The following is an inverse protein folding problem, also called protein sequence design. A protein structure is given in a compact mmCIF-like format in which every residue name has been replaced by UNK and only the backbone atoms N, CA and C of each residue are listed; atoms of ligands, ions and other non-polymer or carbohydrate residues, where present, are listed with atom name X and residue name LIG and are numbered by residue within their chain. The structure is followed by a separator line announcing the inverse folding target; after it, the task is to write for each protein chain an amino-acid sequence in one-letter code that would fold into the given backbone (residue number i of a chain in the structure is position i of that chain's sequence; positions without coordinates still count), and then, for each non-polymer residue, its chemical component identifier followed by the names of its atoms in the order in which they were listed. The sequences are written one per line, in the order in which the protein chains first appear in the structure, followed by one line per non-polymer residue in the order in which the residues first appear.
data_IF_511009939345
#
_entry.id   IF_511009939345
#
_cell.length_a   1.000
_cell.length_b   1.000
_cell.length_c   1.000
_cell.angle_alpha   90.00
_cell.angle_beta   90.00
_cell.angle_gamma   90.00
#
_symmetry.space_group_name_H-M   'P 1'
#
loop_
_entity.id
_entity.type
_entity.pdbx_description
1 polymer ?
#
# COMPACT_ATOMS: atom_id res chain seq x y z
N UNK A 1 19.91 26.50 -55.33
CA UNK A 1 20.39 25.52 -55.24
C UNK A 1 19.30 24.03 -54.36
N UNK A 2 18.80 23.19 -55.05
CA UNK A 2 18.32 22.25 -55.12
C UNK A 2 18.70 20.74 -53.89
N UNK A 3 18.42 20.86 -52.69
CA UNK A 3 18.83 20.16 -52.01
C UNK A 3 18.15 18.34 -52.64
N UNK A 4 18.63 17.80 -52.94
CA UNK A 4 18.52 16.03 -53.43
C UNK A 4 18.02 15.64 -52.24
N UNK A 5 16.50 14.90 -52.36
CA UNK A 5 16.16 14.04 -51.42
C UNK A 5 16.84 12.71 -51.84
N UNK A 6 17.83 11.87 -50.83
CA UNK A 6 18.42 10.56 -51.09
C UNK A 6 17.20 9.96 -50.13
N UNK A 7 16.45 9.47 -50.52
CA UNK A 7 15.14 8.24 -50.09
C UNK A 7 16.40 7.08 -49.98
N UNK A 8 16.98 6.31 -48.68
CA UNK A 8 17.39 5.41 -48.62
C UNK A 8 17.05 4.70 -48.20
N UNK A 9 16.20 3.81 -49.55
CA UNK A 9 16.02 2.24 -49.79
C UNK A 9 16.60 1.40 -48.94
N UNK A 10 15.71 1.06 -47.22
CA UNK A 10 16.34 -0.07 -46.90
C UNK A 10 15.92 -1.48 -47.34
N UNK A 11 16.98 -2.42 -47.88
CA UNK A 11 15.99 -3.38 -48.66
C UNK A 11 15.25 -4.50 -47.60
N UNK A 12 14.17 -4.87 -48.19
CA UNK A 12 13.47 -5.92 -47.21
C UNK A 12 14.51 -7.28 -47.40
N UNK A 13 14.93 -7.30 -46.45
CA UNK A 13 15.31 -8.91 -46.46
C UNK A 13 14.53 -9.91 -45.19
N UNK A 14 13.31 -10.04 -46.03
CA UNK A 14 12.42 -10.86 -45.54
C UNK A 14 12.96 -12.35 -45.19
N UNK A 15 13.50 -12.43 -43.68
CA UNK A 15 13.79 -13.71 -43.26
C UNK A 15 12.07 -14.10 -42.60
N UNK A 16 11.48 -14.84 -43.13
CA UNK A 16 10.23 -15.34 -42.94
C UNK A 16 10.78 -16.95 -41.93
N UNK A 17 10.39 -16.89 -40.69
CA UNK A 17 11.31 -17.79 -39.78
C UNK A 17 10.46 -16.81 -37.96
N UNK A 18 9.46 -17.41 -37.71
CA UNK A 18 8.26 -18.10 -37.55
C UNK A 18 7.20 -17.47 -37.15
N UNK A 19 5.75 -17.39 -37.93
CA UNK A 19 4.77 -17.07 -37.42
C UNK A 19 4.06 -17.65 -35.86
N UNK A 20 3.88 -16.97 -35.01
CA UNK A 20 3.31 -17.19 -33.58
C UNK A 20 2.14 -17.90 -34.12
N UNK A 21 1.57 -18.95 -34.38
CA UNK A 21 0.20 -19.22 -34.42
C UNK A 21 -0.82 -19.59 -33.64
N UNK A 22 -1.81 -18.58 -33.10
CA UNK A 22 -3.08 -19.13 -32.69
C UNK A 22 -3.04 -20.69 -32.09
N UNK A 23 -2.72 -21.34 -30.60
CA UNK A 23 -2.75 -22.53 -30.73
C UNK A 23 -3.91 -22.02 -29.60
N UNK A 24 -4.97 -22.73 -30.16
CA UNK A 24 -6.04 -23.04 -28.80
C UNK A 24 -5.79 -25.33 -29.03
N UNK A 25 -5.10 -25.21 -28.05
CA UNK A 25 -4.59 -26.85 -27.48
C UNK A 25 -4.22 -26.88 -26.50
N UNK A 26 -4.06 -27.95 -25.59
CA UNK A 26 -3.14 -28.34 -24.37
C UNK A 26 -1.63 -29.22 -25.18
N UNK A 27 -1.14 -28.70 -25.86
CA UNK A 27 0.21 -29.30 -26.46
C UNK A 27 0.59 -28.02 -24.98
N UNK A 28 1.91 -29.47 -24.52
CA UNK A 28 2.82 -28.97 -23.50
C UNK A 28 4.08 -27.49 -23.62
N UNK A 29 3.65 -26.38 -22.92
CA UNK A 29 4.69 -25.51 -23.25
C UNK A 29 6.18 -25.74 -23.39
N UNK A 30 6.99 -25.79 -23.97
CA UNK A 30 8.55 -26.27 -23.26
C UNK A 30 9.66 -25.09 -23.89
N UNK A 31 9.83 -24.20 -22.75
CA UNK A 31 10.49 -23.20 -22.72
C UNK A 31 10.25 -21.86 -22.25
N UNK A 32 10.75 -20.45 -22.62
CA UNK A 32 10.54 -19.27 -21.71
C UNK A 32 9.05 -18.65 -22.25
N UNK A 33 8.10 -18.37 -21.52
CA UNK A 33 7.58 -17.67 -21.03
C UNK A 33 6.72 -16.82 -21.76
N UNK A 34 6.39 -15.89 -23.01
CA UNK A 34 6.45 -15.08 -23.16
C UNK A 34 5.15 -14.77 -24.16
N UNK A 35 4.34 -13.52 -23.55
CA UNK A 35 2.98 -13.32 -24.08
C UNK A 35 2.72 -11.57 -23.93
N UNK A 36 3.14 -10.70 -24.58
CA UNK A 36 2.50 -9.38 -24.96
C UNK A 36 1.44 -9.23 -25.23
N UNK A 37 0.29 -9.87 -25.63
CA UNK A 37 -0.94 -10.07 -25.49
C UNK A 37 -1.76 -10.18 -24.77
N UNK A 38 -1.22 -10.89 -23.74
CA UNK A 38 -2.12 -11.31 -21.96
C UNK A 38 -1.48 -10.38 -20.97
N UNK A 39 -2.38 -10.04 -20.69
CA UNK A 39 -2.39 -8.96 -19.44
C UNK A 39 -1.52 -9.99 -18.19
N UNK A 40 -2.61 -11.19 -18.08
CA UNK A 40 -2.37 -11.88 -16.59
C UNK A 40 -1.78 -13.50 -17.27
N UNK A 41 -0.39 -13.35 -16.94
CA UNK A 41 0.18 -14.71 -17.01
C UNK A 41 -0.26 -15.95 -16.94
N UNK A 42 -0.76 -16.70 -17.88
CA UNK A 42 -1.58 -18.38 -18.23
C UNK A 42 -1.03 -19.38 -17.39
N UNK A 43 0.20 -19.31 -16.49
CA UNK A 43 1.01 -20.02 -15.65
C UNK A 43 0.63 -19.88 -14.05
N UNK A 44 0.63 -18.39 -13.49
CA UNK A 44 0.83 -17.83 -12.58
C UNK A 44 -0.23 -16.46 -12.74
N UNK A 45 -1.18 -16.76 -12.06
CA UNK A 45 -2.65 -15.52 -12.39
C UNK A 45 -2.29 -14.54 -11.28
N UNK A 46 -1.26 -14.27 -10.20
CA UNK A 46 -0.48 -13.21 -9.61
C UNK A 46 0.30 -12.59 -10.22
N UNK A 47 0.98 -13.10 -11.63
CA UNK A 47 1.44 -11.74 -12.83
C UNK A 47 0.93 -11.17 -13.51
N UNK A 48 1.22 -10.25 -13.91
CA UNK A 48 0.92 -9.37 -14.87
C UNK A 48 1.72 -9.06 -15.90
N UNK A 49 1.45 -9.19 -17.47
CA UNK A 49 3.07 -8.77 -18.25
C UNK A 49 3.38 -7.42 -18.12
N UNK A 50 4.27 -6.88 -18.05
CA UNK A 50 4.94 -5.50 -18.28
C UNK A 50 4.77 -4.72 -19.81
N UNK A 51 5.02 -5.64 -20.97
CA UNK A 51 4.99 -5.10 -22.10
C UNK A 51 3.49 -4.90 -22.45
N UNK A 52 2.72 -5.63 -22.22
CA UNK A 52 0.95 -5.64 -22.00
C UNK A 52 0.72 -4.34 -21.62
N UNK A 53 1.36 -3.86 -20.40
CA UNK A 53 0.58 -2.90 -19.76
C UNK A 53 1.49 -1.60 -19.95
N UNK A 54 2.18 -1.91 -20.72
CA UNK A 54 3.46 -0.88 -21.50
C UNK A 54 2.17 -0.42 -22.39
N UNK A 55 1.72 -1.21 -23.76
CA UNK A 55 1.29 -0.34 -24.73
C UNK A 55 -0.34 -0.20 -24.49
N UNK A 56 -0.44 -0.80 -23.37
CA UNK A 56 -2.36 -0.63 -23.52
C UNK A 56 -2.43 0.47 -22.33
N UNK A 57 -1.86 0.78 -21.73
CA UNK A 57 -2.07 1.87 -20.51
C UNK A 57 -1.25 2.93 -20.70
N UNK A 58 -0.37 2.91 -21.39
CA UNK A 58 0.95 3.92 -20.89
C UNK A 58 0.99 4.72 -22.11
N UNK A 59 1.73 4.05 -23.47
CA UNK A 59 1.56 5.16 -24.64
C UNK A 59 0.75 4.50 -25.32
N UNK A 60 0.32 5.32 -26.98
CA UNK A 60 -0.17 5.16 -28.02
C UNK A 60 0.85 4.69 -28.58
N UNK A 61 0.75 3.81 -30.02
CA UNK A 61 1.10 3.58 -31.26
C UNK A 61 1.98 5.23 -31.55
N UNK A 62 1.25 6.28 -31.98
CA UNK A 62 1.53 7.35 -32.46
C UNK A 62 2.16 8.31 -31.52
N UNK A 63 2.63 7.75 -30.03
CA UNK A 63 3.69 8.56 -29.41
C UNK A 63 4.97 7.75 -29.51
N UNK A 64 5.14 6.50 -29.89
CA UNK A 64 6.14 5.60 -29.71
C UNK A 64 7.28 6.39 -31.19
N UNK A 65 8.41 6.97 -30.37
CA UNK A 65 9.43 7.27 -30.68
C UNK A 65 11.07 6.37 -30.45
N UNK A 66 11.68 6.25 -31.46
CA UNK A 66 12.85 5.54 -31.44
C UNK A 66 14.15 6.69 -31.24
N UNK A 67 14.64 6.00 -29.91
CA UNK A 67 15.59 6.92 -29.53
C UNK A 67 17.03 6.23 -29.12
N UNK A 68 18.09 7.27 -28.85
CA UNK A 68 19.55 6.63 -28.76
C UNK A 68 19.10 5.35 -27.59
N UNK A 69 20.01 4.76 -27.64
CA UNK A 69 20.24 3.38 -26.95
C UNK A 69 21.36 3.28 -27.13
N UNK A 70 22.57 3.31 -25.99
CA UNK A 70 24.43 2.74 -25.50
C UNK A 70 24.47 1.47 -25.33
N UNK A 71 23.66 0.90 -24.71
CA UNK A 71 23.46 -0.79 -24.69
C UNK A 71 23.98 -1.94 -25.20
N UNK A 72 25.63 -1.91 -24.26
CA UNK A 72 26.71 -3.15 -25.12
C UNK A 72 26.46 -4.30 -24.11
N UNK A 73 25.95 -5.28 -24.67
CA UNK A 73 25.63 -6.21 -23.75
C UNK A 73 26.42 -7.73 -24.30
N UNK A 74 27.08 -7.67 -25.44
CA UNK A 74 27.88 -8.33 -26.10
C UNK A 74 28.67 -9.47 -25.13
N UNK A 75 28.62 -9.18 -24.40
CA UNK A 75 28.89 -10.52 -23.08
C UNK A 75 28.38 -10.79 -21.68
N UNK A 76 26.98 -10.51 -21.86
CA UNK A 76 26.24 -11.11 -21.42
C UNK A 76 25.60 -12.24 -22.04
N UNK A 77 25.22 -13.57 -21.63
CA UNK A 77 24.51 -14.19 -21.89
C UNK A 77 23.00 -13.89 -22.30
N UNK A 78 22.53 -14.91 -22.95
CA UNK A 78 20.68 -14.32 -23.12
C UNK A 78 20.30 -15.81 -22.82
N UNK A 79 19.40 -14.94 -21.81
CA UNK A 79 18.44 -16.53 -21.23
C UNK A 79 17.52 -17.16 -22.21
N UNK A 80 16.62 -16.96 -23.21
CA UNK A 80 16.68 -17.47 -24.94
C UNK A 80 17.78 -18.59 -24.64
N UNK A 81 18.81 -18.35 -24.95
CA UNK A 81 20.28 -18.74 -25.25
C UNK A 81 20.30 -20.49 -24.86
N UNK A 82 19.86 -20.25 -22.94
CA UNK A 82 20.05 -21.30 -22.31
C UNK A 82 18.95 -22.24 -21.67
N UNK A 83 17.45 -21.94 -22.07
CA UNK A 83 16.44 -22.10 -21.48
C UNK A 83 16.12 -23.39 -21.53
N UNK A 84 16.95 -24.52 -22.36
CA UNK A 84 16.82 -25.44 -22.84
C UNK A 84 17.54 -26.37 -21.69
N UNK A 85 18.89 -25.97 -21.34
CA UNK A 85 19.61 -26.26 -20.22
C UNK A 85 19.27 -26.31 -18.89
N UNK A 86 18.47 -24.65 -18.23
CA UNK A 86 17.87 -24.36 -17.24
C UNK A 86 16.90 -25.44 -17.02
N UNK A 87 15.61 -25.76 -17.91
CA UNK A 87 14.52 -26.39 -17.75
C UNK A 87 15.51 -27.94 -17.99
N UNK A 88 16.36 -28.68 -18.59
CA UNK A 88 16.75 -30.04 -18.53
C UNK A 88 17.75 -30.26 -17.20
N UNK A 89 18.41 -29.62 -16.49
CA UNK A 89 19.42 -29.24 -15.34
C UNK A 89 18.82 -28.17 -14.15
N UNK A 90 17.25 -28.09 -13.64
CA UNK A 90 17.33 -26.83 -12.57
C UNK A 90 18.05 -27.00 -10.91
N UNK A 91 18.22 -27.77 -11.10
CA UNK A 91 19.28 -28.24 -9.36
C UNK A 91 20.52 -26.93 -9.63
N UNK A 92 21.22 -27.63 -11.34
CA UNK A 92 22.50 -27.03 -11.17
C UNK A 92 22.18 -25.34 -10.86
N UNK A 93 21.32 -24.59 -11.29
CA UNK A 93 20.92 -23.35 -11.51
C UNK A 93 19.97 -22.64 -10.20
N UNK A 94 19.82 -23.75 -9.41
CA UNK A 94 19.22 -23.67 -8.02
C UNK A 94 20.71 -23.29 -7.11
N UNK A 95 21.28 -24.38 -7.23
CA UNK A 95 22.87 -24.08 -6.69
C UNK A 95 23.70 -22.75 -6.88
N UNK A 96 24.04 -22.90 -8.59
CA UNK A 96 24.45 -21.56 -9.08
C UNK A 96 24.00 -20.29 -7.90
N UNK A 97 22.67 -20.14 -7.89
CA UNK A 97 22.32 -19.16 -7.03
C UNK A 97 21.72 -17.98 -8.23
N UNK A 98 22.39 -16.89 -8.26
CA UNK A 98 21.44 -15.65 -8.68
C UNK A 98 22.57 -15.59 -9.99
N UNK A 99 22.40 -15.31 -11.10
CA UNK A 99 22.95 -15.43 -12.41
C UNK A 99 22.47 -13.89 -13.48
N UNK A 100 23.60 -13.57 -14.26
CA UNK A 100 23.14 -12.01 -14.67
C UNK A 100 22.90 -12.67 -16.13
N UNK A 101 21.71 -12.38 -16.84
CA UNK A 101 21.23 -12.57 -18.42
C UNK A 101 20.21 -11.45 -18.61
N UNK A 102 20.74 -11.52 -20.32
CA UNK A 102 19.74 -10.71 -21.25
C UNK A 102 18.88 -11.01 -21.15
N UNK A 103 17.59 -10.36 -21.11
CA UNK A 103 16.28 -11.04 -21.12
C UNK A 103 15.12 -10.26 -21.56
N UNK A 104 14.58 -11.12 -22.62
CA UNK A 104 13.34 -10.08 -23.29
C UNK A 104 12.33 -9.45 -22.59
N UNK A 105 12.28 -8.04 -23.00
CA UNK A 105 11.31 -7.37 -22.40
C UNK A 105 9.61 -7.95 -22.01
N UNK A 106 9.15 -8.82 -22.94
CA UNK A 106 8.21 -9.27 -23.40
C UNK A 106 7.93 -10.86 -22.36
N UNK A 107 8.68 -11.31 -21.88
CA UNK A 107 9.34 -12.13 -20.84
C UNK A 107 9.40 -12.00 -19.71
N UNK A 108 9.31 -10.65 -18.86
CA UNK A 108 9.00 -9.58 -17.77
C UNK A 108 7.47 -9.97 -17.17
N UNK A 109 6.99 -10.76 -16.06
CA UNK A 109 5.86 -10.49 -15.84
C UNK A 109 6.14 -9.99 -14.28
N UNK A 110 5.17 -9.11 -13.45
CA UNK A 110 5.42 -8.66 -11.82
C UNK A 110 4.06 -8.70 -11.61
N UNK A 111 4.41 -9.29 -10.24
CA UNK A 111 3.42 -9.43 -9.18
C UNK A 111 2.65 -8.15 -8.45
N UNK A 112 2.03 -7.80 -9.01
CA UNK A 112 1.31 -6.72 -8.75
C UNK A 112 -0.52 -6.39 -8.08
N UNK A 113 -0.45 -5.96 -6.87
CA UNK A 113 -1.61 -6.16 -6.16
C UNK A 113 -3.06 -5.30 -6.45
N UNK A 114 -2.70 -4.13 -7.59
CA UNK A 114 -3.57 -3.78 -8.31
C UNK A 114 -4.20 -4.22 -9.91
N UNK A 115 -3.34 -5.03 -10.33
CA UNK A 115 -3.62 -5.60 -11.70
C UNK A 115 -3.62 -6.62 -11.67
N UNK A 116 -3.19 -7.31 -10.96
CA UNK A 116 -3.14 -9.10 -10.81
C UNK A 116 -4.27 -9.76 -9.94
N UNK A 117 -4.85 -10.83 -10.38
CA UNK A 117 -5.53 -11.40 -9.02
C UNK A 117 -4.87 -11.84 -8.14
N UNK A 118 -3.75 -11.70 -8.01
CA UNK A 118 -3.04 -11.80 -6.46
C UNK A 118 -2.49 -11.23 -5.76
N UNK A 119 -1.99 -11.07 -4.41
CA UNK A 119 -1.33 -10.29 -3.50
C UNK A 119 0.61 -9.50 -4.31
N UNK A 120 0.47 -8.68 -5.30
CA UNK A 120 1.54 -8.38 -5.59
C UNK A 120 2.19 -6.75 -4.62
N UNK A 121 2.97 -7.16 -4.67
CA UNK A 121 4.07 -6.02 -4.07
C UNK A 121 5.01 -5.31 -5.00
N UNK A 122 4.95 -5.33 -5.88
CA UNK A 122 5.40 -4.32 -7.20
C UNK A 122 4.24 -3.46 -7.22
N UNK A 123 4.78 -2.42 -8.17
CA UNK A 123 3.93 -0.85 -8.12
C UNK A 123 4.05 -0.54 -9.72
N UNK A 124 3.69 -1.43 -10.47
CA UNK A 124 3.19 -1.02 -12.04
C UNK A 124 2.21 -0.24 -12.47
N UNK A 125 1.46 -0.28 -11.30
CA UNK A 125 -0.31 0.31 -11.25
C UNK A 125 0.31 2.25 -11.63
N UNK A 126 1.34 2.04 -11.24
CA UNK A 126 1.93 3.52 -11.03
C UNK A 126 2.17 4.10 -12.25
N UNK A 127 2.45 3.52 -12.94
CA UNK A 127 2.65 3.76 -14.14
C UNK A 127 1.70 3.45 -15.63
N UNK A 128 0.87 4.76 -15.50
CA UNK A 128 -0.37 4.70 -16.57
C UNK A 128 -0.44 6.03 -17.00
N UNK A 129 -0.36 6.20 -18.48
CA UNK A 129 -0.85 7.50 -18.80
C UNK A 129 -1.17 8.66 -18.27
N UNK A 130 -0.49 9.94 -17.87
CA UNK A 130 -0.20 10.66 -18.01
C UNK A 130 0.29 11.08 -15.90
N UNK A 131 0.45 9.95 -15.59
CA UNK A 131 1.06 10.10 -14.13
C UNK A 131 2.17 10.42 -13.88
N UNK A 132 2.26 11.32 -12.67
CA UNK A 132 3.78 11.83 -12.40
C UNK A 132 4.99 10.69 -12.72
N UNK A 133 4.99 9.32 -12.63
CA UNK A 133 5.71 8.87 -12.67
C UNK A 133 6.58 8.53 -14.32
N UNK A 134 5.71 8.34 -14.99
CA UNK A 134 5.62 8.42 -16.48
C UNK A 134 5.55 9.55 -17.09
N UNK A 135 5.69 10.83 -16.07
CA UNK A 135 6.65 12.23 -16.93
C UNK A 135 7.70 12.55 -16.71
N UNK A 136 8.19 11.72 -15.07
CA UNK A 136 9.36 11.75 -14.79
C UNK A 136 10.47 10.88 -15.66
N UNK A 137 9.90 9.44 -16.11
CA UNK A 137 11.02 8.84 -16.38
C UNK A 137 10.65 9.21 -18.21
N UNK A 138 9.89 10.12 -18.82
CA UNK A 138 9.78 10.18 -20.13
C UNK A 138 11.00 11.69 -20.23
N UNK A 139 10.84 12.51 -19.71
CA UNK A 139 11.38 13.72 -19.12
C UNK A 139 13.45 13.16 -19.45
N UNK A 140 13.83 12.15 -18.55
CA UNK A 140 14.08 11.79 -18.73
C UNK A 140 15.38 11.00 -19.70
N UNK A 141 13.97 9.84 -20.66
CA UNK A 141 14.05 9.37 -22.03
C UNK A 141 14.29 10.32 -23.05
N UNK A 142 13.08 11.21 -23.45
CA UNK A 142 13.37 12.08 -24.25
C UNK A 142 14.82 12.97 -24.23
N UNK A 143 15.46 13.39 -23.02
CA UNK A 143 16.73 14.31 -23.29
C UNK A 143 17.70 13.21 -23.71
N UNK A 144 18.21 12.02 -23.29
CA UNK A 144 19.13 10.97 -22.98
C UNK A 144 18.87 9.57 -23.67
N UNK A 145 18.16 9.35 -24.15
CA UNK A 145 17.66 8.22 -24.62
C UNK A 145 17.72 7.02 -22.97
N UNK A 146 18.50 5.96 -23.87
CA UNK A 146 18.80 4.70 -23.21
C UNK A 146 20.04 4.66 -22.67
N UNK A 147 20.41 4.82 -21.23
CA UNK A 147 21.82 4.51 -20.47
C UNK A 147 22.07 3.71 -20.09
N UNK A 148 22.37 2.35 -20.04
CA UNK A 148 23.05 1.44 -19.39
C UNK A 148 24.16 2.06 -18.22
N UNK A 149 24.75 2.39 -18.65
CA UNK A 149 25.60 2.95 -17.32
C UNK A 149 25.21 3.78 -15.74
N UNK A 150 23.98 4.24 -16.14
CA UNK A 150 22.91 5.24 -15.56
C UNK A 150 21.90 4.09 -15.13
N UNK A 151 22.15 2.44 -15.20
CA UNK A 151 21.10 1.39 -15.17
C UNK A 151 21.43 0.58 -14.39
N UNK A 152 21.38 0.14 -13.19
CA UNK A 152 21.51 -1.02 -12.38
C UNK A 152 20.67 -2.00 -13.09
N UNK A 153 21.38 -3.85 -13.12
CA UNK A 153 20.24 -4.51 -13.38
C UNK A 153 18.99 -4.60 -12.92
N UNK A 154 17.88 -5.24 -13.67
CA UNK A 154 16.76 -5.81 -12.83
C UNK A 154 16.76 -6.74 -11.87
N UNK A 155 16.01 -7.06 -11.17
CA UNK A 155 16.08 -8.51 -10.14
C UNK A 155 14.93 -9.01 -10.15
N UNK A 156 15.08 -10.18 -10.91
CA UNK A 156 13.37 -11.28 -10.87
C UNK A 156 13.81 -12.62 -10.22
N UNK A 157 12.81 -13.40 -10.64
CA UNK A 157 13.05 -14.92 -10.41
C UNK A 157 12.51 -15.88 -11.28
N UNK A 158 13.27 -16.85 -11.71
CA UNK A 158 12.30 -18.11 -12.35
C UNK A 158 11.67 -18.78 -11.51
N UNK A 159 10.30 -18.82 -12.15
CA UNK A 159 8.77 -19.53 -11.42
C UNK A 159 8.69 -20.70 -12.62
N UNK A 160 9.04 -22.09 -12.06
CA UNK A 160 8.86 -22.98 -12.99
C UNK A 160 7.60 -23.48 -13.34
N UNK A 161 7.54 -23.88 -14.69
CA UNK A 161 6.35 -24.38 -15.53
C UNK A 161 6.11 -25.70 -15.17
N UNK A 162 5.54 -26.81 -14.49
CA UNK A 162 5.80 -28.34 -14.27
C UNK A 162 4.68 -28.61 -14.85
N UNK A 163 4.38 -30.11 -15.33
CA UNK A 163 3.18 -30.91 -15.99
C UNK A 163 3.05 -31.73 -15.17
N UNK A 164 1.86 -31.91 -15.32
CA UNK A 164 0.80 -33.21 -14.62
C UNK A 164 1.46 -34.15 -14.06
N UNK A 165 3.02 -34.54 -14.46
CA UNK A 165 3.94 -35.66 -13.96
C UNK A 165 4.85 -35.57 -13.19
N UNK A 166 5.09 -34.14 -13.11
CA UNK A 166 6.11 -33.36 -12.22
C UNK A 166 7.66 -32.89 -12.76
N UNK A 167 7.49 -32.64 -14.23
CA UNK A 167 8.56 -32.40 -15.16
C UNK A 167 8.46 -31.23 -15.51
N UNK A 168 9.64 -30.40 -15.18
CA UNK A 168 9.84 -28.96 -15.28
C UNK A 168 9.72 -29.13 -17.23
N UNK A 169 8.95 -27.92 -17.42
CA UNK A 169 8.67 -28.02 -18.82
C UNK A 169 9.16 -26.46 -19.03
N UNK A 170 8.72 -25.79 -18.48
CA UNK A 170 9.35 -24.24 -18.91
C UNK A 170 9.14 -23.59 -17.79
N UNK A 171 9.70 -21.75 -17.62
CA UNK A 171 10.01 -21.25 -17.13
C UNK A 171 9.42 -20.12 -17.15
N UNK A 172 9.06 -18.99 -16.29
CA UNK A 172 8.31 -17.59 -16.03
C UNK A 172 9.14 -17.38 -15.03
N UNK A 173 9.59 -15.57 -15.69
CA UNK A 173 10.33 -14.47 -14.93
C UNK A 173 9.55 -13.54 -14.21
N UNK A 174 9.33 -13.93 -13.26
CA UNK A 174 8.61 -13.50 -11.78
C UNK A 174 9.63 -12.03 -11.99
N UNK A 175 9.56 -10.87 -12.23
CA UNK A 175 10.52 -9.46 -12.23
C UNK A 175 9.97 -8.76 -10.84
N UNK A 176 11.04 -8.63 -9.85
CA UNK A 176 10.57 -7.89 -8.75
C UNK A 176 10.79 -6.49 -8.32
N UNK A 177 11.66 -5.74 -9.03
CA UNK A 177 12.20 -4.29 -9.11
C UNK A 177 12.65 -4.45 -10.73
N UNK A 178 12.39 -2.96 -10.88
CA UNK A 178 12.83 -2.04 -12.06
C UNK A 178 11.85 -1.75 -12.82
N UNK A 179 10.57 -1.31 -12.81
CA UNK A 179 9.85 -0.62 -13.93
C UNK A 179 9.78 0.17 -14.05
N UNK A 180 10.86 1.12 -14.01
CA UNK A 180 11.20 2.75 -14.22
C UNK A 180 12.57 2.09 -15.53
N UNK A 181 13.38 1.23 -15.16
CA UNK A 181 13.92 0.95 -16.09
C UNK A 181 13.67 -0.07 -17.21
N UNK A 182 12.68 -1.10 -17.03
CA UNK A 182 11.67 -1.62 -18.39
C UNK A 182 10.89 -0.81 -18.70
N UNK A 183 10.37 0.32 -18.32
CA UNK A 183 9.85 1.05 -18.65
C UNK A 183 10.83 2.29 -19.67
N UNK A 184 11.64 2.55 -19.59
CA UNK A 184 12.50 3.64 -20.26
C UNK A 184 13.07 2.75 -21.17
N UNK A 185 13.48 1.39 -20.98
CA UNK A 185 14.13 0.95 -22.13
C UNK A 185 13.41 0.37 -23.39
N UNK A 186 11.43 -0.02 -23.24
CA UNK A 186 10.61 -0.19 -23.94
C UNK A 186 10.85 1.31 -24.84
N UNK A 187 10.46 2.37 -23.70
CA UNK A 187 9.84 3.32 -24.40
C UNK A 187 11.01 4.33 -25.55
N UNK A 188 12.42 4.29 -25.19
CA UNK A 188 13.87 4.46 -26.41
C UNK A 188 13.37 3.42 -27.39
N UNK A 189 13.15 2.23 -27.59
CA UNK A 189 12.50 0.84 -28.53
C UNK A 189 11.27 1.63 -29.30
N UNK A 190 10.85 2.22 -29.18
CA UNK A 190 9.71 2.66 -30.10
C UNK A 190 8.53 1.66 -29.19
N UNK A 191 8.52 0.85 -28.25
CA UNK A 191 7.96 -0.18 -27.87
C UNK A 191 8.07 -1.84 -28.36
N UNK A 192 9.08 -1.95 -29.30
CA UNK A 192 9.60 -2.66 -30.02
C UNK A 192 10.27 -3.86 -28.66
N UNK A 193 10.29 -5.30 -28.74
CA UNK A 193 10.36 -6.01 -27.52
C UNK A 193 12.33 -5.81 -27.73
N UNK A 194 12.74 -5.65 -26.67
CA UNK A 194 14.22 -5.46 -26.33
C UNK A 194 14.72 -6.47 -25.58
N UNK A 195 15.82 -6.31 -24.89
CA UNK A 195 16.71 -7.41 -24.16
C UNK A 195 16.89 -6.05 -22.96
N UNK A 196 16.35 -6.73 -21.70
CA UNK A 196 17.38 -6.04 -20.33
C UNK A 196 17.87 -6.34 -19.75
N UNK A 197 18.94 -6.21 -19.07
CA UNK A 197 19.49 -6.79 -17.86
C UNK A 197 19.25 -7.40 -17.15
N UNK A 198 18.87 -8.27 -16.39
CA UNK A 198 18.64 -8.73 -15.26
C UNK A 198 19.25 -9.71 -14.45
N UNK A 199 19.24 -9.53 -13.36
CA UNK A 199 19.87 -10.80 -12.16
C UNK A 199 18.98 -11.48 -11.83
N UNK A 200 19.02 -12.85 -12.07
CA UNK A 200 18.35 -13.48 -11.45
C UNK A 200 18.03 -14.72 -10.76
N UNK A 201 17.00 -15.04 -10.20
CA UNK A 201 17.56 -15.80 -9.15
C UNK A 201 16.32 -17.27 -8.96
N UNK A 202 16.74 -18.33 -8.81
CA UNK A 202 15.98 -19.58 -9.53
C UNK A 202 15.45 -19.92 -7.97
N UNK A 203 13.90 -20.27 -8.29
CA UNK A 203 13.67 -20.72 -6.99
C UNK A 203 13.90 -22.55 -6.84
N UNK A 204 13.08 -23.27 -5.74
CA UNK A 204 12.99 -24.52 -5.68
C UNK A 204 11.98 -25.18 -6.63
N UNK A 205 12.30 -26.50 -6.92
CA UNK A 205 11.17 -26.54 -7.96
C UNK A 205 10.00 -27.29 -6.84
N UNK A 206 8.85 -26.54 -6.89
CA UNK A 206 7.85 -27.01 -6.02
C UNK A 206 6.43 -27.56 -6.93
N UNK A 207 6.35 -28.74 -6.60
CA UNK A 207 5.40 -29.66 -7.89
C UNK A 207 4.05 -29.52 -6.84
N UNK A 208 3.70 -29.08 -5.86
CA UNK A 208 2.17 -28.61 -5.66
C UNK A 208 2.32 -27.06 -6.32
N UNK A 209 1.60 -26.93 -6.67
CA UNK A 209 0.78 -25.68 -7.44
C UNK A 209 0.55 -24.66 -6.27
N UNK A 210 0.68 -24.41 -5.58
CA UNK A 210 0.88 -23.96 -4.66
C UNK A 210 1.87 -22.71 -4.36
N UNK A 211 1.47 -21.82 -5.23
CA UNK A 211 3.09 -20.48 -5.65
C UNK A 211 2.77 -19.92 -4.07
N UNK A 212 2.05 -19.62 -3.31
CA UNK A 212 2.78 -18.98 -2.11
C UNK A 212 4.20 -19.00 -1.37
N UNK A 213 4.59 -20.02 -1.91
CA UNK A 213 6.23 -20.01 -1.96
C UNK A 213 7.22 -19.39 -2.93
N UNK A 214 6.44 -19.26 -4.26
CA UNK A 214 7.16 -18.49 -4.89
C UNK A 214 7.59 -16.69 -4.53
N UNK A 215 5.70 -16.27 -4.08
CA UNK A 215 5.73 -15.31 -3.67
C UNK A 215 5.85 -14.76 -2.41
N UNK A 216 6.19 -15.43 -1.12
CA UNK A 216 6.83 -15.20 -0.05
C UNK A 216 8.67 -14.85 -0.50
N UNK A 217 9.00 -15.87 -1.14
CA UNK A 217 10.87 -15.42 -1.27
C UNK A 217 10.82 -14.05 -2.31
N UNK A 218 9.78 -14.08 -3.60
CA UNK A 218 9.84 -13.09 -4.08
C UNK A 218 10.08 -11.79 -3.22
N UNK A 219 8.81 -11.78 -2.76
CA UNK A 219 8.26 -10.19 -1.22
C UNK A 219 9.22 -10.28 -0.43
N UNK A 220 10.22 -11.22 0.24
CA UNK A 220 11.02 -11.04 1.07
C UNK A 220 12.52 -10.36 0.79
N UNK A 221 13.02 -10.44 -0.83
CA UNK A 221 14.03 -9.79 -1.38
C UNK A 221 12.98 -8.42 -1.81
N UNK A 222 11.85 -8.18 -2.64
CA UNK A 222 11.70 -7.27 -2.86
C UNK A 222 11.64 -6.30 -1.40
N UNK A 223 11.61 -6.54 -0.23
CA UNK A 223 11.66 -5.95 0.97
C UNK A 223 12.87 -5.46 1.54
N UNK A 224 13.94 -6.78 1.27
CA UNK A 224 15.25 -6.55 1.47
C UNK A 224 16.17 -5.54 0.56
N UNK A 225 15.97 -5.62 -1.07
CA UNK A 225 16.37 -4.74 -1.77
C UNK A 225 16.25 -3.17 -1.40
N UNK A 226 14.65 -2.88 -1.15
CA UNK A 226 13.93 -1.75 -1.25
C UNK A 226 14.04 -0.73 -0.16
N UNK A 227 14.55 -1.63 1.66
CA UNK A 227 15.41 -0.78 2.41
C UNK A 227 16.05 0.00 2.25
N UNK A 228 16.86 0.24 0.76
CA UNK A 228 18.36 1.42 0.81
C UNK A 228 18.03 2.47 0.02
N UNK A 229 16.48 2.09 -0.85
CA UNK A 229 16.49 3.05 -2.22
C UNK A 229 15.63 3.37 -2.76
N UNK A 230 14.58 3.52 -1.87
CA UNK A 230 13.42 4.18 -1.50
C UNK A 230 12.52 4.19 -0.66
N UNK A 231 11.72 5.25 0.17
CA UNK A 231 10.46 4.47 0.95
C UNK A 231 9.02 4.24 0.37
N UNK A 232 8.52 2.99 0.30
CA UNK A 232 7.81 2.78 0.23
C UNK A 232 6.57 3.04 0.81
N UNK A 233 4.88 3.41 0.02
CA UNK A 233 4.16 3.89 0.62
C UNK A 233 3.74 2.52 1.48
N UNK A 234 2.48 3.11 2.48
CA UNK A 234 2.48 1.85 4.11
C UNK A 234 1.44 0.82 3.13
N UNK A 235 0.45 0.90 2.10
CA UNK A 235 -0.24 0.04 1.47
C UNK A 235 1.02 -1.04 1.37
N UNK A 236 2.16 -0.93 0.54
CA UNK A 236 2.78 -1.98 -0.28
C UNK A 236 3.94 -1.95 0.60
N UNK A 237 4.19 -1.72 1.75
CA UNK A 237 4.89 -2.25 3.16
C UNK A 237 4.08 -2.75 4.01
N UNK A 238 2.51 -2.69 3.89
CA UNK A 238 1.72 -4.31 4.51
C UNK A 238 1.52 -5.09 3.26
N UNK A 239 1.33 -5.22 2.59
CA UNK A 239 1.21 -5.72 1.67
C UNK A 239 2.35 -7.16 1.72
N UNK A 240 3.32 -6.34 1.27
CA UNK A 240 4.95 -7.00 1.37
C UNK A 240 5.06 -7.44 2.79
N UNK A 241 4.82 -7.16 3.61
CA UNK A 241 5.33 -8.00 4.81
C UNK A 241 4.25 -8.94 5.23
N UNK A 242 3.36 -8.35 5.04
CA UNK A 242 2.12 -9.78 5.48
C UNK A 242 2.53 -10.78 4.64
N UNK A 243 2.74 -11.09 3.27
CA UNK A 243 3.21 -12.30 2.37
C UNK A 243 4.41 -12.54 3.01
N UNK A 244 5.34 -12.23 3.29
CA UNK A 244 6.40 -12.65 3.49
C UNK A 244 6.12 -13.09 4.74
N UNK A 245 5.55 -13.40 5.68
CA UNK A 245 5.29 -13.83 6.84
C UNK A 245 5.94 -12.92 8.04
N UNK A 246 6.19 -12.16 7.54
CA UNK A 246 7.01 -11.02 8.99
C UNK A 246 5.92 -10.96 10.02
N UNK A 247 6.16 -11.05 10.82
CA UNK A 247 5.57 -11.44 12.45
C UNK A 247 4.97 -10.21 12.69
N UNK A 248 5.57 -9.10 12.71
CA UNK A 248 5.20 -7.57 12.87
C UNK A 248 3.82 -7.38 12.36
N UNK A 249 3.98 -7.78 10.73
CA UNK A 249 2.83 -7.32 9.81
C UNK A 249 1.86 -8.41 9.97
N UNK A 250 1.93 -9.80 9.97
CA UNK A 250 1.19 -10.74 10.52
C UNK A 250 -0.05 -9.99 11.68
N UNK A 251 0.36 -9.86 12.84
CA UNK A 251 0.69 -9.55 13.76
C UNK A 251 -0.96 -8.18 13.77
N UNK A 252 -0.30 -7.90 12.93
CA UNK A 252 -1.45 -6.23 12.66
C UNK A 252 -2.59 -6.89 11.36
N UNK A 253 -2.02 -7.65 10.93
CA UNK A 253 -3.53 -7.84 9.56
C UNK A 253 -4.45 -8.33 10.57
N UNK A 254 -3.71 -9.66 11.80
CA UNK A 254 -4.57 -10.06 12.91
C UNK A 254 -5.47 -9.22 13.92
N UNK A 255 -5.13 -8.15 14.25
CA UNK A 255 -5.78 -6.86 14.60
C UNK A 255 -7.09 -5.91 13.74
N UNK A 256 -6.51 -6.25 12.41
CA UNK A 256 -7.52 -5.50 11.80
C UNK A 256 -8.65 -6.08 11.23
N UNK A 257 -8.26 -8.19 11.15
CA UNK A 257 -9.03 -8.96 10.78
C UNK A 257 -10.33 -8.84 12.01
N UNK A 258 -9.55 -9.07 13.46
CA UNK A 258 -10.47 -9.32 14.78
C UNK A 258 -11.49 -7.93 14.43
N UNK A 259 -11.03 -6.87 13.69
CA UNK A 259 -11.85 -5.69 14.34
C UNK A 259 -12.90 -5.76 12.85
N UNK A 260 -12.97 -6.33 11.86
CA UNK A 260 -13.65 -6.09 10.46
C UNK A 260 -13.00 -4.97 10.26
N UNK A 261 -12.04 -4.72 10.06
CA UNK A 261 -10.92 -3.90 9.27
C UNK A 261 -10.75 -4.44 8.20
N UNK A 262 -11.06 -3.81 6.99
CA UNK A 262 -9.73 -4.09 5.85
C UNK A 262 -8.99 -2.89 5.62
N UNK A 263 -7.70 -3.11 4.98
CA UNK A 263 -6.53 -1.80 4.68
C UNK A 263 -6.21 -2.34 3.10
N UNK A 264 -6.59 -1.95 2.28
CA UNK A 264 -6.60 -1.60 0.83
C UNK A 264 -6.04 -2.64 0.28
N UNK A 265 -7.61 -3.81 0.83
CA UNK A 265 -7.83 -5.43 0.12
C UNK A 265 -7.13 -6.28 0.95
N UNK A 266 -5.68 -5.72 1.42
CA UNK A 266 -4.87 -6.67 2.09
C UNK A 266 -5.54 -7.77 3.00
N UNK A 267 -6.19 -6.95 4.53
CA UNK A 267 -7.28 -8.22 4.69
C UNK A 267 -8.01 -9.77 4.33
N UNK A 268 -9.02 -8.73 2.94
CA UNK A 268 -10.18 -9.44 1.77
C UNK A 268 -9.12 -10.56 0.94
N UNK A 269 -7.94 -10.14 0.49
CA UNK A 269 -7.14 -11.15 0.06
C UNK A 269 -6.20 -12.14 0.58
N UNK A 270 -5.93 -12.02 2.12
CA UNK A 270 -5.02 -13.21 2.56
C UNK A 270 -5.80 -13.60 3.51
N UNK A 271 -7.36 -13.68 3.92
CA UNK A 271 -8.03 -14.20 5.00
C UNK A 271 -9.09 -14.87 4.11
N UNK A 272 -10.14 -15.84 4.38
CA UNK A 272 -11.56 -15.90 4.05
C UNK A 272 -12.79 -14.63 4.79
N UNK A 273 -12.03 -13.47 5.26
CA UNK A 273 -12.51 -12.85 6.18
C UNK A 273 -12.81 -11.55 4.87
N UNK A 274 -14.09 -10.51 4.87
CA UNK A 274 -14.58 -9.78 3.94
C UNK A 274 -15.20 -8.93 4.48
N UNK A 275 -13.72 -7.53 5.40
CA UNK A 275 -14.25 -7.27 5.87
C UNK A 275 -15.40 -5.63 5.32
N UNK A 276 -15.98 -5.28 6.24
CA UNK A 276 -17.18 -3.68 6.07
C UNK A 276 -16.45 -2.64 5.60
N UNK A 277 -15.23 -2.63 6.50
CA UNK A 277 -14.23 -0.99 6.94
C UNK A 277 -13.15 -0.91 6.02
N UNK A 278 -12.77 0.28 6.25
CA UNK A 278 -11.66 0.61 5.80
C UNK A 278 -10.48 1.61 6.55
N UNK A 279 -9.57 1.45 6.71
CA UNK A 279 -9.21 2.47 7.43
C UNK A 279 -7.90 3.58 6.29
N UNK A 280 -7.83 4.36 6.60
CA UNK A 280 -7.40 5.34 6.09
C UNK A 280 -5.80 5.57 5.96
N UNK A 281 -4.99 5.23 6.88
CA UNK A 281 -3.90 5.12 7.40
C UNK A 281 -3.77 3.86 8.30
N UNK A 282 -2.91 3.21 8.63
CA UNK A 282 -2.42 2.31 9.86
C UNK A 282 -1.61 3.47 10.90
N UNK A 283 -1.11 4.35 10.58
CA UNK A 283 -0.02 5.02 11.02
C UNK A 283 -0.33 5.14 12.94
N UNK A 284 0.70 4.52 13.67
CA UNK A 284 0.58 4.72 14.96
C UNK A 284 0.40 3.47 15.42
N UNK A 285 -0.35 2.41 14.33
CA UNK A 285 -0.85 1.09 15.38
C UNK A 285 0.73 0.31 14.47
N UNK A 286 1.50 -0.34 15.21
CA UNK A 286 2.59 -1.33 14.98
C UNK A 286 2.67 -2.25 15.67
N UNK A 287 3.07 -3.12 15.75
CA UNK A 287 3.97 -4.28 16.28
C UNK A 287 5.47 -4.20 16.04
N UNK A 288 6.06 -5.14 17.11
CA UNK A 288 7.40 -5.41 17.44
C UNK A 288 7.75 -6.21 16.04
N UNK A 289 8.98 -6.68 16.08
CA UNK A 289 9.46 -7.88 15.25
C UNK A 289 8.96 -9.17 16.08
N UNK A 290 9.10 -8.86 17.16
CA UNK A 290 8.72 -10.03 18.11
C UNK A 290 7.22 -10.56 17.86
N UNK A 291 6.06 -9.89 17.53
CA UNK A 291 4.70 -9.81 17.33
C UNK A 291 4.36 -9.13 18.48
N UNK A 292 5.27 -8.14 20.00
CA UNK A 292 4.61 -8.03 20.42
C UNK A 292 4.57 -6.35 19.83
N UNK A 293 2.81 -5.87 20.32
CA UNK A 293 2.04 -4.70 20.50
C UNK A 293 3.20 -3.45 20.41
N UNK A 294 3.17 -2.70 19.29
CA UNK A 294 4.48 -1.26 19.53
C UNK A 294 3.74 -0.04 20.23
N UNK A 295 4.16 1.36 20.35
CA UNK A 295 4.33 2.09 21.67
C UNK A 295 2.04 2.25 21.61
N UNK A 296 1.96 2.34 20.52
CA UNK A 296 -0.21 3.04 20.98
C UNK A 296 -0.40 1.86 21.54
N UNK A 297 -0.72 0.66 20.79
CA UNK A 297 -1.38 -0.18 21.02
C UNK A 297 -1.14 -0.79 22.75
N UNK A 298 0.37 -0.66 22.83
CA UNK A 298 0.85 -1.30 24.34
C UNK A 298 0.56 -0.07 25.07
N UNK A 299 0.80 1.04 24.93
CA UNK A 299 0.04 1.95 25.73
C UNK A 299 -1.51 2.29 26.31
N UNK A 300 -2.05 2.61 25.31
CA UNK A 300 -3.48 2.48 25.34
C UNK A 300 -4.23 1.26 25.42
N UNK A 301 -3.59 0.15 25.21
CA UNK A 301 -4.74 -1.09 25.05
C UNK A 301 -5.35 -1.36 24.20
N UNK A 302 -5.56 -2.81 23.56
CA UNK A 302 -6.75 -3.24 22.58
C UNK A 302 -8.06 -3.00 22.93
N UNK A 303 -8.24 -2.59 24.04
CA UNK A 303 -9.60 -2.32 24.53
C UNK A 303 -10.47 -1.22 24.46
N UNK A 304 -9.15 -0.07 24.70
CA UNK A 304 -9.40 1.25 24.41
C UNK A 304 -9.38 1.59 22.77
N UNK A 305 -8.48 0.54 22.02
CA UNK A 305 -8.78 0.52 20.52
C UNK A 305 -10.08 0.23 19.98
N UNK A 306 -10.85 -1.09 20.46
CA UNK A 306 -11.84 -1.36 19.93
C UNK A 306 -13.03 -0.89 20.44
N UNK A 307 -13.28 -0.70 21.54
CA UNK A 307 -14.38 1.26 21.90
C UNK A 307 -14.54 2.11 20.83
N UNK A 308 -12.94 2.84 21.00
CA UNK A 308 -12.83 3.90 20.11
C UNK A 308 -13.37 3.69 18.33
N UNK A 309 -13.04 2.68 17.93
CA UNK A 309 -12.94 1.84 16.61
C UNK A 309 -13.98 1.62 16.71
N UNK A 310 -15.53 1.03 17.14
CA UNK A 310 -16.30 0.56 17.10
C UNK A 310 -17.60 1.79 17.62
N UNK A 311 -17.41 3.23 18.33
CA UNK A 311 -17.62 4.62 18.28
C UNK A 311 -17.55 5.22 17.11
N UNK A 312 -16.42 4.95 16.27
CA UNK A 312 -16.05 5.62 15.08
C UNK A 312 -17.01 4.76 14.03
N UNK A 313 -17.01 3.72 14.15
CA UNK A 313 -17.95 2.74 13.07
C UNK A 313 -19.42 2.90 13.25
N UNK A 314 -19.40 3.38 14.44
CA UNK A 314 -21.44 3.48 14.55
C UNK A 314 -21.85 5.02 14.04
N UNK A 315 -20.83 5.52 14.30
CA UNK A 315 -20.55 7.15 13.80
C UNK A 315 -20.64 7.48 12.53
N UNK A 316 -19.96 6.58 12.02
CA UNK A 316 -20.15 6.33 10.40
C UNK A 316 -21.17 6.00 9.75
N UNK A 317 -22.11 4.84 9.98
CA UNK A 317 -22.26 3.91 9.61
C UNK A 317 -24.06 5.45 9.73
N UNK A 318 -23.94 5.97 10.95
CA UNK A 318 -25.29 6.41 11.43
C UNK A 318 -25.60 7.68 10.50
N UNK A 319 -24.30 8.54 9.85
CA UNK A 319 -23.76 9.41 9.23
C UNK A 319 -24.04 9.29 7.30
N UNK A 320 -23.86 8.22 7.48
CA UNK A 320 -24.08 7.46 5.86
C UNK A 320 -25.68 7.10 5.48
N UNK A 321 -25.95 6.37 6.77
CA UNK A 321 -27.63 6.72 6.46
C UNK A 321 -28.44 7.44 6.13
N UNK A 322 -28.50 8.36 6.90
CA UNK A 322 -28.91 9.63 7.22
C UNK A 322 -28.67 10.50 5.83
N UNK A 323 -27.96 10.05 4.65
CA UNK A 323 -27.34 10.73 3.91
C UNK A 323 -27.00 11.92 3.52
N UNK A 324 -26.31 12.21 4.80
CA UNK A 324 -25.19 13.34 5.49
C UNK A 324 -24.15 14.01 4.41
N UNK A 325 -23.99 15.10 4.22
CA UNK A 325 -23.10 15.74 4.03
C UNK A 325 -21.68 16.64 4.72
N UNK A 326 -20.92 16.34 4.46
CA UNK A 326 -19.89 16.94 5.04
C UNK A 326 -18.95 18.28 4.33
N UNK A 327 -18.60 19.47 5.09
CA UNK A 327 -18.23 20.60 4.17
C UNK A 327 -16.62 19.96 4.37
N UNK A 328 -16.02 20.19 3.60
CA UNK A 328 -14.42 19.54 3.00
C UNK A 328 -13.80 20.96 2.74
N UNK A 329 -12.77 21.69 3.31
CA UNK A 329 -12.06 22.91 2.34
C UNK A 329 -11.06 22.51 1.74
N UNK A 330 -11.20 23.63 0.65
CA UNK A 330 -11.08 23.53 -0.60
C UNK A 330 -11.84 22.38 -1.34
N UNK A 331 -12.68 21.39 -0.89
CA UNK A 331 -13.53 20.43 -1.86
C UNK A 331 -15.10 20.73 -2.13
N UNK A 332 -15.19 21.70 -1.19
CA UNK A 332 -16.77 21.67 -1.11
C UNK A 332 -17.47 21.02 -0.08
N UNK A 333 -18.86 20.61 0.03
CA UNK A 333 -19.84 19.48 0.09
C UNK A 333 -19.22 18.13 -0.43
N UNK A 334 -18.87 17.21 0.41
CA UNK A 334 -18.64 16.03 -0.21
C UNK A 334 -19.68 14.99 0.49
N UNK A 335 -19.82 13.96 0.17
CA UNK A 335 -20.99 12.42 0.28
C UNK A 335 -19.80 11.87 1.18
N UNK A 336 -19.75 11.84 1.94
CA UNK A 336 -19.17 10.95 3.02
C UNK A 336 -19.06 8.96 2.54
N UNK A 337 -17.72 8.52 2.19
CA UNK A 337 -17.29 7.39 1.74
C UNK A 337 -18.15 6.49 3.22
N UNK A 338 -19.05 5.78 2.78
CA UNK A 338 -19.97 4.96 3.77
C UNK A 338 -19.13 4.47 5.16
N UNK A 339 -17.75 3.20 4.40
CA UNK A 339 -17.05 2.08 4.85
C UNK A 339 -15.61 2.73 5.28
N UNK A 340 -15.14 3.85 5.23
CA UNK A 340 -14.00 4.56 5.46
C UNK A 340 -14.02 5.52 6.90
N UNK A 341 -12.82 5.01 7.73
CA UNK A 341 -12.57 5.67 8.98
C UNK A 341 -11.36 6.20 9.09
N UNK A 342 -11.28 7.38 9.47
CA UNK A 342 -10.43 7.96 9.66
C UNK A 342 -9.25 7.68 10.74
N UNK A 343 -8.07 7.75 10.30
CA UNK A 343 -6.98 7.24 11.14
C UNK A 343 -6.81 8.53 12.53
N UNK A 344 -6.83 9.40 11.99
CA UNK A 344 -6.66 10.47 13.60
C UNK A 344 -7.69 10.90 14.36
N UNK A 345 -9.00 10.38 13.42
CA UNK A 345 -10.40 10.43 14.72
C UNK A 345 -9.84 8.76 15.02
N UNK A 346 -9.69 7.89 15.03
CA UNK A 346 -9.69 6.74 15.66
C UNK A 346 -8.74 7.20 16.74
N UNK A 347 -7.43 7.34 16.35
CA UNK A 347 -6.19 8.10 17.51
C UNK A 347 -6.53 8.63 18.70
N UNK A 348 -7.06 9.92 17.91
CA UNK A 348 -8.07 10.90 19.16
C UNK A 348 -8.99 10.45 20.06
N UNK A 349 -9.68 9.23 19.70
CA UNK A 349 -10.27 8.61 20.59
C UNK A 349 -9.86 7.41 21.51
N UNK A 350 -8.93 6.90 20.80
CA UNK A 350 -8.25 6.16 21.49
C UNK A 350 -7.98 6.71 22.85
N UNK A 351 -7.07 7.78 22.61
CA UNK A 351 -6.67 8.35 23.70
C UNK A 351 -8.00 9.29 24.71
N UNK A 352 -9.20 9.79 24.48
CA UNK A 352 -9.90 10.08 25.20
C UNK A 352 -10.64 8.94 26.33
N UNK A 353 -10.67 7.29 25.84
CA UNK A 353 -11.05 6.33 26.27
C UNK A 353 -10.18 5.74 27.30
N UNK A 354 -9.11 5.94 26.98
CA UNK A 354 -7.81 5.47 28.07
C UNK A 354 -7.88 6.96 28.91
N UNK A 355 -7.98 7.95 28.81
CA UNK A 355 -7.49 8.89 29.65
C UNK A 355 -9.09 9.16 30.64
N UNK A 356 -10.02 9.05 30.07
CA UNK A 356 -11.28 9.06 30.88
C UNK A 356 -11.99 8.37 31.35
N UNK A 357 -11.85 6.98 30.80
CA UNK A 357 -12.45 5.98 31.31
C UNK A 357 -11.48 4.96 32.05
N UNK A 358 -10.47 5.04 32.10
CA UNK A 358 -9.61 4.05 33.17
C UNK A 358 -8.98 4.98 34.86
N UNK A 359 -8.84 3.88 35.25
CA UNK A 359 -8.75 4.15 36.88
C UNK A 359 -7.14 4.53 36.31
N UNK A 360 -6.15 5.54 37.36
CA UNK A 360 -5.44 5.85 37.10
C UNK A 360 -4.14 5.95 38.74
N UNK A 361 -3.09 6.11 39.11
CA UNK A 361 -2.67 6.83 40.05
C UNK A 361 -2.01 8.26 39.43
N UNK A 362 -2.58 9.26 40.19
CA UNK A 362 -2.18 10.48 40.21
C UNK A 362 -1.08 10.79 40.61
N UNK A 363 -0.21 11.33 39.88
CA UNK A 363 1.45 11.42 40.33
C UNK A 363 1.71 12.89 41.16
N UNK A 364 1.07 13.48 41.30
CA UNK A 364 1.27 14.69 42.23
C UNK A 364 0.67 13.96 43.73
N UNK A 365 -0.13 13.18 43.79
CA UNK A 365 -0.87 13.09 45.16
C UNK A 365 -0.70 11.62 45.28
N UNK A 366 0.01 10.56 44.54
CA UNK A 366 -0.16 9.14 44.73
C UNK A 366 -1.52 8.57 44.38
N UNK A 367 -2.91 9.46 44.40
CA UNK A 367 -3.68 8.47 45.05
C UNK A 367 -4.36 7.76 43.77
N UNK A 368 -4.93 6.57 43.75
CA UNK A 368 -5.65 5.99 42.41
C UNK A 368 -6.73 7.28 42.76
N UNK A 369 -7.13 7.60 41.42
CA UNK A 369 -8.08 8.35 41.01
C UNK A 369 -9.38 7.21 40.09
N UNK A 370 -10.38 6.99 40.27
CA UNK A 370 -11.29 6.56 39.60
C UNK A 370 -11.12 6.54 38.09
N UNK A 371 -11.67 6.33 37.55
CA UNK A 371 -12.99 6.32 35.89
C UNK A 371 -13.19 7.74 36.03
N UNK A 372 -13.01 8.75 34.93
CA UNK A 372 -13.74 9.86 34.91
C UNK A 372 -15.34 10.10 34.54
N UNK A 373 -15.29 9.15 33.57
CA UNK A 373 -16.56 8.60 32.79
C UNK A 373 -16.83 7.10 32.39
N UNK A 374 -17.82 6.50 32.10
CA UNK A 374 -17.50 5.25 31.91
C UNK A 374 -17.97 5.10 30.66
N UNK A 375 -16.82 3.89 29.59
CA UNK A 375 -16.54 4.25 28.23
C UNK A 375 -17.95 4.05 27.58
N UNK A 376 -19.54 3.49 28.01
CA UNK A 376 -20.63 3.41 27.27
C UNK A 376 -21.11 5.52 27.82
N UNK A 377 -20.83 6.07 28.76
CA UNK A 377 -20.92 7.64 28.52
C UNK A 377 -19.82 8.42 27.36
N UNK A 378 -18.85 8.09 27.71
CA UNK A 378 -18.33 8.88 26.37
C UNK A 378 -18.33 8.25 25.25
N UNK A 379 -18.58 6.94 24.61
CA UNK A 379 -19.22 6.15 23.27
C UNK A 379 -21.07 7.28 23.20
N UNK A 380 -21.54 7.96 23.88
CA UNK A 380 -22.93 7.95 24.09
C UNK A 380 -23.03 9.55 23.09
N UNK A 381 -21.48 10.18 24.12
CA UNK A 381 -21.28 11.39 23.87
C UNK A 381 -20.61 11.73 22.79
N UNK A 382 -19.50 11.01 22.05
CA UNK A 382 -19.25 10.92 20.91
C UNK A 382 -20.00 10.80 19.47
N UNK A 383 -20.82 9.87 19.73
CA UNK A 383 -22.32 9.37 19.05
C UNK A 383 -22.53 10.71 18.63
N UNK A 384 -23.51 11.17 19.60
CA UNK A 384 -24.24 12.02 19.31
C UNK A 384 -23.40 13.73 18.87
N UNK A 385 -22.56 13.95 19.24
CA UNK A 385 -21.53 14.76 18.71
C UNK A 385 -21.23 14.56 16.91
N UNK A 386 -20.75 13.89 16.67
CA UNK A 386 -20.63 13.69 15.59
C UNK A 386 -21.23 13.22 14.74
N UNK A 387 -22.75 12.49 14.88
CA UNK A 387 -23.78 12.69 14.17
C UNK A 387 -25.22 13.37 14.45
N UNK A 388 -24.66 14.58 15.13
CA UNK A 388 -25.76 15.53 15.33
C UNK A 388 -25.56 16.16 14.13
N UNK A 389 -26.76 16.98 13.28
CA UNK A 389 -27.38 17.61 12.39
C UNK A 389 -27.55 18.89 12.45
N UNK A 390 -27.46 19.97 11.71
CA UNK A 390 -28.01 21.05 12.03
C UNK A 390 -29.42 21.48 11.76
N UNK A 391 -30.02 22.87 12.01
CA UNK A 391 -31.99 22.68 12.10
C UNK A 391 -32.41 22.09 10.82
N UNK A 392 -31.51 22.57 9.65
CA UNK A 392 -32.23 21.93 8.23
C UNK A 392 -32.13 20.17 8.16
N UNK A 393 -31.43 19.76 9.15
CA UNK A 393 -31.26 18.10 8.86
C UNK A 393 -30.76 17.94 7.99
N UNK A 394 -29.68 18.89 6.91
CA UNK A 394 -28.81 18.76 5.94
C UNK A 394 -27.53 18.12 6.35
N UNK A 395 -27.24 18.82 7.23
CA UNK A 395 -25.15 19.09 7.58
C UNK A 395 -25.09 18.58 9.01
N UNK A 396 -24.19 17.72 8.97
CA UNK A 396 -23.60 17.22 10.40
C UNK A 396 -23.10 18.80 10.75
N UNK A 397 -23.29 18.98 12.17
CA UNK A 397 -22.92 20.21 12.38
C UNK A 397 -21.09 19.87 12.63
N UNK A 398 -20.72 19.00 13.63
CA UNK A 398 -19.54 18.42 13.51
C UNK A 398 -18.93 17.33 12.89
N UNK A 399 -17.91 18.25 12.08
CA UNK A 399 -17.44 17.14 10.72
C UNK A 399 -15.87 16.47 11.88
N UNK A 400 -16.09 14.53 10.86
CA UNK A 400 -14.89 13.94 11.94
C UNK A 400 -13.44 14.84 11.00
N UNK A 401 -13.52 15.60 9.88
CA UNK A 401 -12.74 16.56 9.66
C UNK A 401 -11.90 17.08 10.59
N UNK A 402 -12.32 17.98 11.49
CA UNK A 402 -12.02 18.63 12.71
C UNK A 402 -11.17 18.10 13.50
N UNK A 403 -10.89 16.65 13.99
CA UNK A 403 -10.28 15.59 14.31
C UNK A 403 -8.56 15.29 13.51
N UNK A 404 -8.45 16.04 12.13
CA UNK A 404 -7.10 15.65 11.37
C UNK A 404 -6.31 17.00 11.68
N UNK A 405 -5.02 16.26 11.72
CA UNK A 405 -3.80 16.75 11.87
C UNK A 405 -3.88 17.77 10.87
N UNK A 406 -3.66 19.43 11.65
CA UNK A 406 -3.19 19.96 10.52
C UNK A 406 -2.01 20.71 10.77
N UNK A 407 -1.03 21.36 10.16
CA UNK A 407 0.43 21.82 9.75
C UNK A 407 0.62 22.06 10.71
N UNK A 408 0.12 22.79 12.00
CA UNK A 408 0.42 23.91 12.72
C UNK A 408 -0.04 22.96 14.21
N UNK A 409 -0.94 21.87 14.17
CA UNK A 409 -1.73 21.15 15.70
C UNK A 409 -1.90 19.67 14.96
N UNK A 410 -0.28 18.72 15.38
CA UNK A 410 -0.59 17.53 15.42
C UNK A 410 -0.47 16.96 16.83
N UNK A 411 -0.80 17.28 17.36
CA UNK A 411 -0.91 16.50 18.91
C UNK A 411 -2.11 16.30 19.34
N UNK A 412 -2.83 14.92 19.35
CA UNK A 412 -3.79 14.50 19.24
C UNK A 412 -4.48 14.91 20.56
N UNK A 413 -3.63 14.50 21.61
CA UNK A 413 -4.09 15.38 22.67
C UNK A 413 -4.99 16.41 22.80
N UNK A 414 -4.35 17.58 22.63
CA UNK A 414 -4.72 18.57 22.01
C UNK A 414 -6.05 18.80 21.24
N UNK A 415 -5.97 18.18 20.15
CA UNK A 415 -7.28 17.96 19.16
C UNK A 415 -8.31 17.71 19.61
N UNK A 416 -7.90 16.59 20.70
CA UNK A 416 -9.07 16.17 21.57
C UNK A 416 -9.72 17.32 21.94
N UNK A 417 -8.94 17.84 22.73
CA UNK A 417 -8.98 19.13 23.80
C UNK A 417 -9.90 20.33 23.00
N UNK A 418 -9.49 20.66 22.16
CA UNK A 418 -9.71 21.68 21.58
C UNK A 418 -11.19 21.25 20.33
N UNK A 419 -11.53 20.78 20.19
CA UNK A 419 -12.95 19.74 19.48
C UNK A 419 -14.09 19.37 20.45
N UNK A 420 -14.19 18.07 21.39
CA UNK A 420 -15.42 17.63 21.82
C UNK A 420 -14.84 17.77 23.41
N UNK A 421 -13.65 18.07 23.91
CA UNK A 421 -13.72 17.73 25.51
C UNK A 421 -14.09 18.55 26.30
N UNK A 422 -14.53 19.21 25.84
CA UNK A 422 -15.69 20.80 26.16
C UNK A 422 -17.16 20.35 26.21
N UNK A 423 -17.28 19.60 25.72
CA UNK A 423 -18.84 18.83 24.89
C UNK A 423 -18.94 17.89 25.95
N UNK A 424 -17.89 16.65 25.93
CA UNK A 424 -17.72 15.32 27.36
C UNK A 424 -17.98 16.48 28.61
N UNK A 425 -17.33 17.44 29.08
CA UNK A 425 -17.28 18.00 30.29
C UNK A 425 -18.64 18.60 30.58
N UNK A 426 -19.12 18.98 29.61
CA UNK A 426 -20.79 19.89 29.90
C UNK A 426 -21.16 19.29 29.47
N UNK A 427 -22.12 17.81 29.06
CA UNK A 427 -22.66 16.63 28.69
C UNK A 427 -22.62 16.37 30.13
N UNK A 428 -21.67 15.58 30.69
CA UNK A 428 -21.57 15.04 31.99
C UNK A 428 -21.65 15.38 33.18
N UNK A 429 -21.82 16.97 33.27
CA UNK A 429 -22.33 17.67 34.21
C UNK A 429 -23.74 17.82 34.10
N UNK A 430 -24.27 18.27 32.67
CA UNK A 430 -26.17 17.95 32.27
C UNK A 430 -26.45 17.57 32.75
N UNK A 431 -26.15 15.82 33.06
CA UNK A 431 -26.64 14.61 32.95
C UNK A 431 -26.89 13.93 34.45
N UNK A 432 -26.04 15.41 35.60
CA UNK A 432 -26.17 14.97 37.06
C UNK A 432 -24.94 14.06 37.28
N UNK A 433 -24.52 13.49 36.51
CA UNK A 433 -23.09 12.72 36.68
C UNK A 433 -22.09 13.59 37.34
N UNK A 434 -21.59 14.43 37.46
CA UNK A 434 -21.04 15.46 37.93
C UNK A 434 -21.77 16.69 38.44
N UNK A 435 -21.96 16.91 39.97
CA UNK A 435 -22.39 18.28 40.25
C UNK A 435 -21.74 19.47 39.80
N UNK A 436 -20.20 19.33 40.13
CA UNK A 436 -19.53 20.62 39.71
C UNK A 436 -19.17 20.88 38.58
N UNK A 437 -18.91 22.05 38.46
CA UNK A 437 -17.89 22.35 36.86
C UNK A 437 -16.65 22.08 37.18
N UNK A 438 -16.12 21.40 36.70
CA UNK A 438 -14.52 20.40 36.75
C UNK A 438 -13.79 21.42 35.92
N UNK A 439 -12.58 21.44 36.44
CA UNK A 439 -11.59 22.83 35.78
C UNK A 439 -10.74 21.83 35.26
N UNK A 440 -9.34 22.09 34.96
CA UNK A 440 -7.90 21.99 34.70
C UNK A 440 -7.47 21.44 35.03
N UNK A 441 -7.35 21.79 36.69
CA UNK A 441 -6.84 21.18 37.81
C UNK A 441 -7.73 20.11 38.65
N UNK A 442 -8.79 19.22 37.77
CA UNK A 442 -9.17 17.93 38.23
C UNK A 442 -7.94 17.06 37.45
N UNK A 443 -7.77 15.76 38.28
CA UNK A 443 -6.66 14.91 38.06
C UNK A 443 -7.14 14.40 36.78
N UNK A 444 -8.37 13.86 36.32
CA UNK A 444 -8.18 13.59 35.12
C UNK A 444 -7.70 14.39 33.73
N UNK A 445 -8.27 15.79 34.09
CA UNK A 445 -8.03 16.96 33.45
C UNK A 445 -6.73 17.16 33.18
N UNK A 446 -5.64 17.10 34.21
CA UNK A 446 -4.41 17.31 34.42
C UNK A 446 -3.83 16.31 33.75
N UNK A 447 -4.49 14.88 33.92
CA UNK A 447 -3.42 14.21 32.61
C UNK A 447 -3.64 13.89 31.37
N UNK A 448 -5.10 14.70 30.94
CA UNK A 448 -4.78 14.77 29.65
C UNK A 448 -4.13 15.98 29.16
N UNK A 449 -4.15 17.09 29.67
CA UNK A 449 -3.71 18.01 29.18
C UNK A 449 -1.67 18.05 29.48
N UNK A 450 -1.57 17.32 30.21
CA UNK A 450 0.11 17.15 30.68
C UNK A 450 0.35 16.35 29.53
N UNK A 451 -0.52 15.22 28.85
CA UNK A 451 -0.04 14.63 27.77
C UNK A 451 0.01 14.88 26.26
N UNK A 452 -0.39 16.32 26.53
CA UNK A 452 -0.01 17.14 25.17
C UNK A 452 1.55 17.20 25.08
N UNK A 453 2.18 17.82 23.79
CA UNK A 453 3.21 17.50 23.26
C UNK A 453 4.65 18.85 24.28
N UNK A 454 3.65 19.87 24.16
CA UNK A 454 4.88 21.08 24.80
C UNK A 454 4.04 21.76 25.76
N UNK A 455 4.63 22.96 26.34
CA UNK A 455 4.26 23.95 27.15
C UNK A 455 2.93 24.84 27.18
N UNK A 456 3.13 25.21 25.59
CA UNK A 456 2.49 26.11 24.42
C UNK A 456 0.90 25.43 24.66
N UNK A 457 1.00 24.41 24.06
CA UNK A 457 -0.62 23.50 23.48
C UNK A 457 -1.28 23.17 25.41
N UNK A 458 -0.17 22.85 26.12
CA UNK A 458 -0.87 22.55 27.28
C UNK A 458 -1.31 24.14 28.10
N UNK A 459 -1.01 25.14 28.38
CA UNK A 459 -1.02 26.47 28.68
C UNK A 459 -2.66 26.60 27.82
N UNK A 460 -2.50 26.59 26.61
CA UNK A 460 -3.87 26.89 25.60
C UNK A 460 -4.74 25.77 25.93
N UNK A 461 -4.86 24.43 26.43
CA UNK A 461 -5.72 23.86 26.62
C UNK A 461 -6.15 23.69 27.80
N UNK A 462 -5.56 23.93 29.02
CA UNK A 462 -6.00 24.95 30.18
C UNK A 462 -6.80 25.50 29.96
N UNK A 463 -6.58 26.84 29.34
CA UNK A 463 -7.47 28.01 29.03
C UNK A 463 -8.74 27.88 28.09
N UNK A 464 -8.78 26.54 27.46
CA UNK A 464 -10.15 25.94 26.93
C UNK A 464 -10.56 25.16 27.56
N UNK A 465 -10.41 24.24 28.68
CA UNK A 465 -11.25 23.68 29.96
C UNK A 465 -11.57 24.40 30.81
N UNK A 466 -10.82 25.58 31.32
CA UNK A 466 -11.38 26.34 31.95
C UNK A 466 -12.35 27.42 31.77
N UNK A 467 -12.02 28.02 30.44
CA UNK A 467 -13.17 29.23 30.08
C UNK A 467 -14.43 28.82 29.25
N UNK A 468 -14.17 27.18 29.18
CA UNK A 468 -15.44 26.65 28.49
C UNK A 468 -16.86 27.42 28.15
N UNK A 469 -17.65 27.42 27.54
CA UNK A 469 -18.78 28.45 27.45
C UNK A 469 -19.74 27.05 28.69
#
# INVERSE_FOLDING_TARGET
MSIIEQLSVAENTTSTEAFVSDIPSTKDFVGLYRNSNEEICRYFDDLVNNDYHYHNNIVTNSEELILSDDSNYKNIPSIVDEVEDIISNPQKYIDEGTCLYRVPTDSCFTSDAKLGNGLGADRLWRFFKGSNHVKQYDERVMENGWCQQGSNPLTGFVRWVVDPWGRVTGIVISKICGNGRHYMKLRSHGGQVTDVIMMIDFHSVYTDMNYTNYQKIETESFVRDQQHQNPHDQSTKFIAGVKSGDKKWVELRNLFEKHDIDYDGVVSKTTNSVPNWNLGSFEGFSYGKSGKPGREIRHFGEDNFGWALNTLKEIQFTRSEGGAVEYKSGKGLTTLPQNELPNSALRTFIRAFHTLTEKFTDEETGRQIPPFCTKEDLKNILHWRYTKVNRSGEFVEYGLAELNQKDEMKDLYFVGISTFLCDVLNDLQGQGVRNNRVKSKHPAMRRYIESCSDNHMKNQARNIIDNRP
#
